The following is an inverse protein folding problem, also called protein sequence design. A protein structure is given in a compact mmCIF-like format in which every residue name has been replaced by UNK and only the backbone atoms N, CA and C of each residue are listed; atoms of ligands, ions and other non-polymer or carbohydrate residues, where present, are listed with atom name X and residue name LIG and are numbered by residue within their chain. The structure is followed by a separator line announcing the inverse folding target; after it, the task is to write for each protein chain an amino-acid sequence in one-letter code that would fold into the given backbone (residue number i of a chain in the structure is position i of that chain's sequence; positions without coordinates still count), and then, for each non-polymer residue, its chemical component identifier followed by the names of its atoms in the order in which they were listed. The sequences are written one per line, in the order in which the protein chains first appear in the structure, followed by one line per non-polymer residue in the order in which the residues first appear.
data_IF_113665011831
#
_entry.id   IF_113665011831
#
_cell.length_a   1.000
_cell.length_b   1.000
_cell.length_c   1.000
_cell.angle_alpha   90.00
_cell.angle_beta   90.00
_cell.angle_gamma   90.00
#
_symmetry.space_group_name_H-M   'P 1'
#
loop_
_entity.id
_entity.type
_entity.pdbx_description
1 polymer ?
#
# COMPACT_ATOMS: atom_id res chain seq x y z
N UNK A 1 2.93 5.06 -65.34
CA UNK A 1 2.81 5.06 -63.78
C UNK A 1 2.17 5.11 -63.01
N UNK A 2 1.30 4.37 -61.92
CA UNK A 2 0.15 3.84 -61.20
C UNK A 2 0.41 4.81 -59.40
N UNK A 3 -0.63 5.49 -59.03
CA UNK A 3 -0.36 5.88 -58.00
C UNK A 3 -1.89 6.56 -57.89
N UNK A 4 -3.22 5.81 -56.99
CA UNK A 4 -3.45 5.37 -56.38
C UNK A 4 -4.17 6.62 -55.35
N UNK A 5 -5.02 7.01 -55.18
CA UNK A 5 -5.64 7.43 -54.12
C UNK A 5 -5.63 7.38 -52.60
N UNK A 6 -5.45 8.26 -52.01
CA UNK A 6 -5.10 8.66 -50.78
C UNK A 6 -6.49 8.37 -49.78
N UNK A 7 -6.50 6.96 -49.60
CA UNK A 7 -7.89 6.46 -49.02
C UNK A 7 -7.56 6.75 -47.05
N UNK A 8 -8.32 7.32 -46.56
CA UNK A 8 -8.34 8.19 -45.48
C UNK A 8 -9.08 6.63 -44.53
N UNK A 9 -7.88 5.95 -43.79
CA UNK A 9 -7.79 5.19 -43.17
C UNK A 9 -8.68 5.59 -41.17
N UNK A 10 -9.54 5.72 -41.07
CA UNK A 10 -10.35 5.70 -39.49
C UNK A 10 -9.88 4.20 -39.18
N UNK A 11 -8.62 4.70 -37.44
CA UNK A 11 -8.06 3.93 -37.22
C UNK A 11 -8.88 3.72 -35.49
N UNK A 12 -9.85 3.31 -35.75
CA UNK A 12 -10.67 2.75 -34.01
C UNK A 12 -9.93 2.69 -33.24
N UNK A 13 -9.83 3.76 -32.29
CA UNK A 13 -9.13 3.69 -30.91
C UNK A 13 -10.46 2.95 -29.83
N UNK A 14 -10.19 1.72 -30.24
CA UNK A 14 -10.69 0.71 -28.76
C UNK A 14 -9.83 0.97 -28.06
N UNK A 15 -10.35 1.65 -27.15
CA UNK A 15 -9.96 2.39 -25.74
C UNK A 15 -10.58 1.10 -24.76
N UNK A 16 -9.23 0.31 -24.65
CA UNK A 16 -9.31 -0.56 -23.60
C UNK A 16 -10.08 0.10 -22.11
N UNK A 17 -10.96 -0.77 -21.81
CA UNK A 17 -11.59 -0.25 -20.11
C UNK A 17 -11.12 -0.01 -19.27
N UNK A 18 -10.93 1.04 -18.83
CA UNK A 18 -9.61 1.68 -18.16
C UNK A 18 -10.17 0.87 -16.75
N UNK A 19 -9.18 -0.15 -16.48
CA UNK A 19 -9.62 -1.11 -15.17
C UNK A 19 -10.14 -0.37 -13.75
N UNK A 20 -11.51 -0.74 -13.10
CA UNK A 20 -12.12 0.23 -12.12
C UNK A 20 -11.00 0.16 -11.41
N UNK A 21 -10.57 1.46 -10.29
CA UNK A 21 -9.37 1.30 -9.55
C UNK A 21 -10.11 1.07 -8.02
N UNK A 22 -11.42 0.48 -8.18
CA UNK A 22 -12.41 -0.51 -7.10
C UNK A 22 -12.59 -1.54 -7.51
N UNK A 23 -12.92 -2.45 -6.27
CA UNK A 23 -13.14 -3.97 -6.33
C UNK A 23 -14.32 -4.37 -6.59
N UNK A 24 -15.08 -4.61 -7.60
CA UNK A 24 -16.42 -4.98 -7.98
C UNK A 24 -17.14 -5.44 -6.41
N UNK A 25 -18.12 -5.25 -6.36
CA UNK A 25 -19.22 -5.52 -5.35
C UNK A 25 -19.26 -7.07 -5.88
N UNK A 26 -19.26 -7.86 -5.03
CA UNK A 26 -19.73 -9.25 -5.18
C UNK A 26 -21.56 -9.67 -5.03
N UNK A 27 -21.25 -10.80 -5.82
CA UNK A 27 -22.85 -11.26 -5.49
C UNK A 27 -23.62 -11.58 -4.51
N UNK A 28 -22.66 -12.06 -3.79
CA UNK A 28 -23.08 -12.27 -2.24
C UNK A 28 -22.92 -11.51 -1.10
N UNK A 29 -22.54 -10.49 -1.78
CA UNK A 29 -21.70 -9.30 -0.68
C UNK A 29 -22.59 -8.97 0.17
N UNK A 30 -23.91 -8.66 0.22
CA UNK A 30 -25.07 -8.56 1.28
C UNK A 30 -25.17 -9.45 2.33
N UNK A 31 -24.97 -11.08 1.75
CA UNK A 31 -25.20 -12.10 2.56
C UNK A 31 -24.10 -12.14 3.82
N UNK A 32 -22.84 -11.82 3.45
CA UNK A 32 -21.64 -11.72 3.80
C UNK A 32 -21.24 -11.05 4.86
N UNK A 33 -21.82 -9.57 4.39
CA UNK A 33 -22.01 -8.23 5.31
C UNK A 33 -23.08 -8.55 6.48
N UNK A 34 -23.64 -9.04 6.07
CA UNK A 34 -25.07 -9.26 6.97
C UNK A 34 -24.75 -10.71 8.13
N UNK A 35 -23.87 -11.51 7.61
CA UNK A 35 -23.39 -12.26 8.43
C UNK A 35 -22.05 -11.63 8.98
N UNK A 36 -21.44 -10.66 8.93
CA UNK A 36 -20.32 -10.39 9.78
C UNK A 36 -21.18 -9.58 10.60
N UNK A 37 -21.81 -8.54 10.39
CA UNK A 37 -22.69 -7.60 11.22
C UNK A 37 -23.68 -8.48 12.31
N UNK A 38 -24.22 -9.37 12.12
CA UNK A 38 -24.59 -10.41 13.03
C UNK A 38 -23.92 -11.17 14.31
N UNK A 39 -22.91 -11.45 13.57
CA UNK A 39 -21.56 -11.84 14.13
C UNK A 39 -20.72 -11.30 15.23
N UNK A 40 -20.70 -9.82 14.85
CA UNK A 40 -19.95 -8.83 15.64
C UNK A 40 -21.07 -8.33 16.74
N UNK A 41 -22.14 -8.52 16.28
CA UNK A 41 -23.34 -8.20 17.23
C UNK A 41 -23.70 -9.22 18.73
N UNK A 42 -23.52 -10.02 17.84
CA UNK A 42 -23.66 -11.55 18.89
C UNK A 42 -22.44 -11.55 19.91
N UNK A 43 -20.96 -10.96 19.25
CA UNK A 43 -20.00 -11.50 19.78
C UNK A 43 -19.77 -9.94 21.25
N UNK A 44 -20.26 -8.84 21.14
CA UNK A 44 -20.87 -7.87 21.59
C UNK A 44 -19.47 -7.04 22.22
N UNK A 45 -19.34 -5.78 22.14
CA UNK A 45 -17.59 -5.05 22.88
C UNK A 45 -16.60 -5.56 23.25
N UNK A 46 -17.49 -6.35 24.99
CA UNK A 46 -16.08 -7.40 25.12
C UNK A 46 -15.77 -8.19 24.44
N UNK A 47 -16.60 -9.52 23.87
CA UNK A 47 -15.67 -10.36 22.98
C UNK A 47 -15.01 -9.60 22.04
N UNK A 48 -15.27 -8.50 21.24
CA UNK A 48 -14.14 -7.88 19.89
C UNK A 48 -13.10 -7.28 20.80
N UNK A 49 -13.19 -6.42 22.07
CA UNK A 49 -11.93 -6.26 22.94
C UNK A 49 -11.01 -7.27 22.94
N UNK A 50 -11.44 -8.93 23.72
CA UNK A 50 -10.71 -9.89 23.50
C UNK A 50 -9.75 -10.20 21.83
N UNK A 51 -10.77 -10.02 20.83
CA UNK A 51 -10.25 -10.65 19.61
C UNK A 51 -9.38 -9.49 19.18
N UNK A 52 -9.46 -8.07 19.13
CA UNK A 52 -8.52 -7.13 19.02
C UNK A 52 -7.23 -7.51 20.15
N UNK A 53 -6.91 -8.11 21.12
CA UNK A 53 -5.60 -7.63 22.29
C UNK A 53 -5.72 -9.51 21.73
N UNK A 54 -5.95 -9.85 21.16
CA UNK A 54 -5.20 -11.28 20.95
C UNK A 54 -4.35 -10.87 19.13
N UNK A 55 -4.85 -9.97 18.75
CA UNK A 55 -4.06 -9.30 17.18
C UNK A 55 -3.11 -8.50 17.62
N UNK A 56 -2.93 -8.21 18.50
CA UNK A 56 -1.65 -7.24 19.19
C UNK A 56 -0.68 -7.42 19.23
N UNK A 57 -0.21 -9.21 19.44
CA UNK A 57 0.41 -9.91 19.21
C UNK A 57 1.03 -10.57 17.90
N UNK A 58 0.65 -10.31 16.95
CA UNK A 58 0.38 -10.96 15.47
C UNK A 58 1.58 -10.19 15.40
N UNK A 59 2.50 -11.37 15.03
CA UNK A 59 3.59 -10.78 13.77
C UNK A 59 3.61 -12.20 12.49
N UNK A 60 3.50 -11.59 11.47
CA UNK A 60 3.18 -12.25 10.22
C UNK A 60 4.31 -13.39 10.11
N UNK A 61 4.12 -14.81 9.80
CA UNK A 61 5.43 -15.72 9.62
C UNK A 61 6.47 -15.27 8.49
N UNK A 62 7.31 -15.30 9.00
CA UNK A 62 9.05 -14.75 8.12
C UNK A 62 9.06 -13.25 7.66
N UNK A 63 7.82 -12.35 8.94
CA UNK A 63 8.41 -10.85 8.72
C UNK A 63 9.68 -10.39 9.25
N UNK A 64 10.66 -10.12 8.50
CA UNK A 64 11.56 -9.30 9.05
C UNK A 64 11.76 -7.90 9.18
N UNK A 65 12.61 -7.33 9.75
CA UNK A 65 12.55 -5.67 10.60
C UNK A 65 14.12 -5.48 10.19
N UNK A 66 14.88 -5.89 9.33
CA UNK A 66 16.36 -5.17 9.06
C UNK A 66 16.46 -4.26 8.76
N UNK A 67 16.22 -3.57 8.09
CA UNK A 67 16.02 -2.06 7.52
C UNK A 67 15.48 -1.11 8.46
N UNK A 68 14.70 -1.58 9.47
CA UNK A 68 14.09 -0.47 10.28
C UNK A 68 15.42 -0.46 11.47
N UNK A 69 15.56 -1.75 11.64
CA UNK A 69 16.97 -1.87 13.01
C UNK A 69 18.25 -1.82 12.79
N UNK A 70 18.51 -1.74 11.30
CA UNK A 70 19.82 -1.04 10.67
C UNK A 70 19.92 0.41 10.83
N UNK A 71 18.68 1.27 10.60
CA UNK A 71 18.47 2.70 10.65
C UNK A 71 18.32 3.36 11.77
N UNK A 72 17.77 2.73 12.82
CA UNK A 72 17.12 2.97 14.03
C UNK A 72 18.00 3.86 14.42
N UNK A 73 19.09 4.01 14.34
CA UNK A 73 20.47 4.73 15.33
C UNK A 73 20.31 6.18 14.64
N UNK A 74 20.33 5.79 13.33
CA UNK A 74 20.27 6.78 12.41
C UNK A 74 19.13 8.06 12.21
N UNK A 75 18.64 7.52 13.46
CA UNK A 75 17.41 7.91 13.47
C UNK A 75 16.08 8.30 12.88
N UNK A 76 16.10 7.39 11.58
CA UNK A 76 14.95 7.26 10.44
C UNK A 76 13.53 6.44 10.92
N UNK A 77 13.33 6.60 11.79
CA UNK A 77 12.28 5.86 12.50
C UNK A 77 12.00 6.63 14.06
N UNK A 78 10.61 7.26 14.16
CA UNK A 78 9.97 7.77 15.12
C UNK A 78 9.92 6.99 16.48
N UNK A 79 9.34 5.56 16.21
CA UNK A 79 8.98 4.82 17.58
C UNK A 79 9.67 3.63 17.20
N UNK A 80 10.30 2.72 18.27
CA UNK A 80 11.39 1.92 18.62
C UNK A 80 10.26 0.43 18.38
N UNK A 81 9.37 0.85 19.37
CA UNK A 81 7.97 0.19 18.95
C UNK A 81 7.07 -0.25 18.24
N UNK A 82 7.31 0.46 17.08
CA UNK A 82 6.55 0.66 15.61
C UNK A 82 7.05 0.18 14.42
N UNK A 83 7.60 -1.47 14.54
CA UNK A 83 8.21 -1.68 13.06
C UNK A 83 7.91 -1.49 11.71
N UNK A 84 8.74 -1.23 10.82
CA UNK A 84 8.47 -1.40 9.24
C UNK A 84 9.47 -2.44 8.99
N UNK A 85 8.08 -3.45 8.12
CA UNK A 85 8.61 -4.61 7.77
C UNK A 85 9.34 -4.50 6.52
N UNK A 86 10.73 -5.35 6.21
CA UNK A 86 11.17 -5.52 5.12
C UNK A 86 10.76 -5.88 3.83
N UNK A 87 9.67 -6.86 3.87
CA UNK A 87 8.81 -7.68 2.49
C UNK A 87 7.77 -6.31 1.50
N UNK A 88 7.66 -5.81 2.72
CA UNK A 88 6.56 -4.56 1.56
C UNK A 88 6.96 -3.10 2.28
N UNK A 89 8.06 -2.71 2.57
CA UNK A 89 8.40 -1.23 3.02
C UNK A 89 9.14 -0.74 1.67
N UNK A 90 8.98 0.72 1.47
CA UNK A 90 9.17 1.25 0.06
C UNK A 90 10.89 2.13 0.14
N UNK A 91 10.99 1.39 -0.62
CA UNK A 91 12.73 1.53 -1.33
C UNK A 91 12.91 2.65 -2.07
N UNK A 92 13.71 3.73 -1.35
CA UNK A 92 14.20 5.11 -1.62
C UNK A 92 14.93 4.85 -3.05
N UNK A 93 14.78 5.87 -4.44
CA UNK A 93 15.18 5.64 -4.98
C UNK A 93 15.28 7.31 -6.09
N UNK A 94 15.95 8.04 -5.41
CA UNK A 94 15.87 9.27 -5.75
C UNK A 94 17.70 9.86 -5.90
N UNK A 95 18.07 10.78 -6.92
CA UNK A 95 19.29 11.07 -7.16
C UNK A 95 19.54 12.12 -5.74
N UNK A 96 20.59 11.81 -4.99
CA UNK A 96 20.98 12.59 -3.57
C UNK A 96 20.07 12.14 -2.15
N UNK A 97 19.31 11.19 -2.64
CA UNK A 97 19.23 10.25 -1.09
C UNK A 97 20.49 9.15 -1.15
N UNK A 98 20.90 9.11 0.10
CA UNK A 98 22.05 8.11 0.79
C UNK A 98 21.58 7.14 1.13
N UNK A 99 20.64 6.67 1.49
CA UNK A 99 20.17 6.00 1.69
C UNK A 99 18.60 5.16 0.93
N UNK A 100 18.28 3.98 1.59
CA UNK A 100 17.21 2.98 0.39
C UNK A 100 15.87 3.45 1.62
N UNK A 101 15.90 4.08 2.68
CA UNK A 101 15.21 3.77 3.81
C UNK A 101 14.34 4.54 4.41
N UNK A 102 13.30 4.85 4.04
CA UNK A 102 11.85 5.09 5.16
C UNK A 102 11.12 4.48 5.59
N UNK A 103 10.56 4.97 6.78
CA UNK A 103 9.93 3.95 7.46
C UNK A 103 8.23 4.22 7.36
N UNK A 104 8.19 3.33 6.08
CA UNK A 104 6.91 2.85 5.32
C UNK A 104 6.68 1.69 4.41
N UNK A 105 5.38 1.28 4.53
CA UNK A 105 5.06 0.46 3.40
C UNK A 105 4.17 0.27 3.29
N UNK A 106 3.89 -0.58 2.02
CA UNK A 106 2.97 -0.57 1.24
C UNK A 106 1.90 -1.36 1.93
N UNK A 107 0.47 -0.93 1.37
CA UNK A 107 -0.88 -1.64 2.43
C UNK A 107 -1.47 -1.84 1.01
N UNK A 108 -1.80 -3.31 0.54
CA UNK A 108 -2.40 -4.03 -0.14
C UNK A 108 -4.10 -3.52 0.11
N UNK A 109 -4.86 -3.33 -1.57
CA UNK A 109 -5.80 -4.29 -1.31
C UNK A 109 -6.47 -5.43 -1.84
N UNK A 110 -7.48 -6.04 -2.24
CA UNK A 110 -7.53 -6.87 -2.92
C UNK A 110 -7.48 -7.38 -4.36
N UNK A 111 -7.18 -6.00 -5.14
CA UNK A 111 -6.86 -5.49 -6.36
C UNK A 111 -5.73 -4.89 -6.88
N UNK A 112 -4.98 -4.47 -5.64
CA UNK A 112 -3.95 -4.00 -5.69
C UNK A 112 -3.00 -4.12 -4.81
N UNK A 113 -1.99 -4.90 -5.01
CA UNK A 113 -0.92 -4.81 -3.76
C UNK A 113 -0.13 -3.19 -2.92
N UNK A 114 0.04 -2.67 -4.01
CA UNK A 114 0.76 -1.54 -3.94
C UNK A 114 -0.15 -0.27 -3.65
N UNK A 115 -1.63 -0.06 -3.41
CA UNK A 115 -2.85 0.78 -3.09
C UNK A 115 -2.59 1.70 -2.27
N UNK A 116 -2.13 1.98 -1.32
CA UNK A 116 -1.95 2.22 -0.54
C UNK A 116 -0.52 2.80 0.40
N UNK A 117 -0.01 3.68 0.86
CA UNK A 117 1.48 3.69 1.95
C UNK A 117 0.90 4.05 3.49
N UNK A 118 1.44 3.11 4.05
CA UNK A 118 1.49 3.88 5.41
C UNK A 118 2.65 4.21 5.92
N UNK A 119 3.02 5.36 6.78
CA UNK A 119 4.60 5.78 6.51
C UNK A 119 3.77 6.30 8.32
N UNK A 120 5.03 6.86 8.39
CA UNK A 120 5.36 7.74 9.89
C UNK A 120 4.83 9.63 9.53
N UNK A 121 4.60 9.89 10.39
CA UNK A 121 4.57 11.52 9.92
C UNK A 121 6.17 11.64 10.30
N UNK A 122 6.65 12.39 8.76
CA UNK A 122 7.75 12.93 8.90
C UNK A 122 8.43 13.79 10.37
N UNK A 123 9.45 13.30 10.10
CA UNK A 123 10.83 14.08 11.10
C UNK A 123 11.79 15.28 10.56
N UNK A 124 11.91 16.06 11.20
CA UNK A 124 13.10 17.17 10.60
C UNK A 124 13.91 16.49 9.78
N UNK A 125 14.93 15.04 10.02
CA UNK A 125 16.20 14.67 9.18
C UNK A 125 15.37 13.52 7.91
N UNK A 126 13.69 13.07 8.14
CA UNK A 126 13.48 12.35 6.79
C UNK A 126 12.40 13.26 6.44
N UNK A 127 12.42 14.71 6.31
CA UNK A 127 11.56 14.94 5.65
C UNK A 127 11.92 15.38 3.99
N UNK A 128 13.56 14.96 3.38
CA UNK A 128 14.20 14.65 1.95
C UNK A 128 13.73 13.72 1.73
N UNK A 129 13.34 12.71 2.33
CA UNK A 129 13.41 11.37 2.04
C UNK A 129 12.05 10.84 1.58
N UNK A 130 10.70 11.79 3.06
CA UNK A 130 9.24 12.04 2.52
C UNK A 130 8.89 12.66 0.98
N UNK A 131 9.50 14.08 0.90
CA UNK A 131 9.42 14.41 -0.25
C UNK A 131 9.67 13.57 -1.45
N UNK A 132 11.34 13.18 -1.77
CA UNK A 132 11.63 12.29 -2.85
C UNK A 132 10.88 10.96 -3.04
N UNK A 133 10.50 10.33 -2.35
CA UNK A 133 9.16 9.67 -2.40
C UNK A 133 8.00 9.81 -3.11
N UNK A 134 7.73 11.08 -2.82
CA UNK A 134 6.58 11.50 -3.46
C UNK A 134 6.65 12.01 -5.45
N UNK A 135 7.99 12.59 -5.16
CA UNK A 135 8.30 12.86 -6.42
C UNK A 135 8.22 11.58 -7.71
N UNK A 136 8.65 10.64 -7.04
CA UNK A 136 9.14 9.55 -7.75
C UNK A 136 8.14 8.94 -7.86
N UNK A 137 6.99 9.02 -7.23
CA UNK A 137 5.90 7.84 -8.19
C UNK A 137 4.97 8.97 -8.88
N UNK A 138 5.37 10.01 -9.39
CA UNK A 138 4.58 11.08 -10.14
C UNK A 138 5.16 10.70 -11.59
N UNK A 139 5.67 9.66 -11.86
CA UNK A 139 6.42 9.38 -13.38
C UNK A 139 6.33 8.05 -13.68
#
# INVERSE_FOLDING_TARGET
RKGSSRKKSELDTKSSPKQSNVAKCQANARTEVERWVRRALDKGVGGLREEFLSLKRYIPEGMTTNAFQGTFEAGKSRYKDVPCQDKFRVVLRWPGVTDDYIHANYVATPINEKRFICTQGPMPNSVIDFLAYGCARGK
#
